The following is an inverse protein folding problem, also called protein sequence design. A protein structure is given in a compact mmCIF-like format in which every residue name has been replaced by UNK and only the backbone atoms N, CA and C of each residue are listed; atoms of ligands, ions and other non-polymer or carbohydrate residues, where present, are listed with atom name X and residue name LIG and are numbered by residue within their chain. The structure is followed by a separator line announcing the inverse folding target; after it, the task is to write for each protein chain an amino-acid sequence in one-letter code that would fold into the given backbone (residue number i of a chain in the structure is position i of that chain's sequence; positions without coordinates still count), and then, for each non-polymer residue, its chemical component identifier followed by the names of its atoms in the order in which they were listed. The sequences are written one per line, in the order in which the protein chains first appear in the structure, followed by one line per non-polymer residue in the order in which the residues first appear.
data_IF_198785436019
#
_entry.id   IF_198785436019
#
_cell.length_a   1.000
_cell.length_b   1.000
_cell.length_c   1.000
_cell.angle_alpha   90.00
_cell.angle_beta   90.00
_cell.angle_gamma   90.00
#
_symmetry.space_group_name_H-M   'P 1'
#
loop_
_entity.id
_entity.type
_entity.pdbx_description
1 polymer ?
#
# COMPACT_ATOMS: atom_id res chain seq x y z
N UNK A 1 -8.26 53.26 43.60
CA UNK A 1 -8.63 51.14 43.15
C UNK A 1 -9.07 51.68 41.59
N UNK A 2 -8.44 51.38 40.50
CA UNK A 2 -9.16 50.88 39.82
C UNK A 2 -8.17 50.51 38.79
N UNK A 3 -7.76 49.13 38.75
CA UNK A 3 -5.95 48.70 37.81
C UNK A 3 -6.53 48.24 36.81
N UNK A 4 -5.73 49.15 35.97
CA UNK A 4 -5.50 48.66 34.09
C UNK A 4 -5.13 46.63 34.39
N UNK A 5 -6.13 46.71 33.38
CA UNK A 5 -6.14 44.85 32.74
C UNK A 5 -6.34 45.13 31.26
N UNK A 6 -4.65 45.13 30.27
CA UNK A 6 -4.52 45.13 29.07
C UNK A 6 -4.52 43.65 29.28
N UNK A 7 -5.80 43.32 28.32
CA UNK A 7 -5.77 41.95 27.75
C UNK A 7 -5.20 41.87 26.71
N UNK A 8 -4.12 40.93 26.62
CA UNK A 8 -2.99 40.64 25.40
C UNK A 8 -3.51 39.13 24.78
N UNK A 9 -4.85 39.32 23.70
CA UNK A 9 -4.88 38.22 23.15
C UNK A 9 -3.77 37.24 21.48
N UNK A 10 -2.98 36.54 22.01
CA UNK A 10 -2.08 35.76 21.60
C UNK A 10 -2.99 35.07 20.37
N UNK A 11 -2.88 35.43 19.01
CA UNK A 11 -3.23 34.70 18.25
C UNK A 11 -2.52 33.68 17.72
N UNK A 12 -2.99 32.11 17.74
CA UNK A 12 -1.75 31.20 17.72
C UNK A 12 -2.01 30.94 16.00
N UNK A 13 -1.58 31.71 15.10
CA UNK A 13 -2.12 31.10 13.74
C UNK A 13 -1.03 29.65 13.61
N UNK A 14 -1.98 28.53 13.66
CA UNK A 14 -1.49 27.18 13.18
C UNK A 14 -1.30 27.18 11.80
N UNK A 15 -0.06 27.46 11.20
CA UNK A 15 -0.11 26.98 10.16
C UNK A 15 0.11 25.65 9.16
N UNK A 16 -0.90 25.89 8.60
CA UNK A 16 -1.41 24.18 8.16
C UNK A 16 -0.42 24.58 6.55
N UNK A 17 0.84 23.54 7.68
CA UNK A 17 1.72 23.35 6.22
C UNK A 17 1.19 22.39 5.25
N UNK A 18 1.16 22.31 4.12
CA UNK A 18 0.68 21.57 2.91
C UNK A 18 1.69 20.38 2.98
N UNK A 19 1.17 18.96 3.55
CA UNK A 19 2.09 17.87 3.33
C UNK A 19 2.17 17.78 1.94
N UNK A 20 2.75 18.11 1.21
CA UNK A 20 3.21 17.88 -0.44
C UNK A 20 3.07 16.19 -0.44
N UNK A 21 2.33 15.56 -0.77
CA UNK A 21 2.21 14.25 -0.89
C UNK A 21 3.32 13.84 -2.02
N UNK A 22 4.53 13.80 -1.67
CA UNK A 22 5.78 12.95 -2.76
C UNK A 22 4.91 11.96 -3.23
N UNK A 23 4.53 12.01 -4.68
CA UNK A 23 4.21 11.48 -5.58
C UNK A 23 5.15 9.80 -5.67
N UNK A 24 4.92 8.66 -4.67
CA UNK A 24 6.57 8.11 -4.38
C UNK A 24 6.42 7.05 -5.53
N UNK A 25 6.83 6.92 -6.68
CA UNK A 25 6.30 6.02 -7.69
C UNK A 25 7.12 4.36 -6.64
N UNK A 26 5.96 4.01 -6.34
CA UNK A 26 6.43 2.82 -5.92
C UNK A 26 7.39 1.09 -7.20
N UNK A 27 8.32 1.86 -6.02
CA UNK A 27 9.81 0.82 -6.96
C UNK A 27 10.53 -0.02 -6.19
N UNK A 28 11.03 -1.09 -6.50
CA UNK A 28 11.77 -1.63 -5.91
C UNK A 28 11.40 -3.29 -5.28
N UNK A 29 11.37 -4.04 -4.30
CA UNK A 29 11.15 -4.97 -4.08
C UNK A 29 10.21 -5.00 -2.49
N UNK A 30 9.52 -5.92 -2.09
CA UNK A 30 8.61 -5.93 -1.17
C UNK A 30 8.33 -7.09 -0.61
N UNK A 31 8.67 -7.62 0.50
CA UNK A 31 8.36 -9.19 0.99
C UNK A 31 7.37 -8.68 2.14
N UNK A 32 6.65 -9.76 2.27
CA UNK A 32 6.07 -9.99 3.39
C UNK A 32 6.28 -12.08 3.97
N UNK A 33 5.41 -12.20 4.93
CA UNK A 33 5.13 -13.37 5.09
C UNK A 33 3.72 -13.74 5.66
N UNK A 34 3.19 -14.65 4.90
CA UNK A 34 1.60 -14.88 5.30
C UNK A 34 1.86 -16.33 6.01
N UNK A 35 1.65 -16.27 7.75
CA UNK A 35 1.50 -17.41 8.13
C UNK A 35 0.14 -17.75 8.40
N UNK A 36 0.29 -19.11 8.40
CA UNK A 36 -0.69 -19.92 8.93
C UNK A 36 -2.02 -19.08 8.93
N UNK A 37 -2.94 -18.31 7.94
CA UNK A 37 -4.09 -17.66 8.27
C UNK A 37 -4.71 -18.75 8.23
N UNK A 38 -5.94 -18.75 9.33
CA UNK A 38 -6.93 -19.59 9.36
C UNK A 38 -8.12 -18.98 8.10
N UNK A 39 -8.30 -17.78 8.13
CA UNK A 39 -9.04 -17.30 7.31
C UNK A 39 -8.66 -17.37 5.67
N UNK A 40 -7.33 -17.67 5.38
CA UNK A 40 -7.19 -18.22 4.11
C UNK A 40 -7.12 -19.69 4.20
N UNK A 41 -7.37 -20.78 4.78
CA UNK A 41 -7.36 -22.19 4.69
C UNK A 41 -5.75 -22.32 4.73
N UNK A 42 -4.57 -21.55 4.45
CA UNK A 42 -3.65 -21.85 4.78
C UNK A 42 -2.99 -21.53 2.86
N UNK A 43 -4.19 -21.81 2.05
CA UNK A 43 -3.82 -21.96 0.21
C UNK A 43 -2.93 -20.39 0.20
N UNK A 44 -2.41 -19.46 0.72
CA UNK A 44 -1.52 -18.41 0.60
C UNK A 44 -0.04 -18.22 1.66
N UNK A 45 0.00 -19.28 2.36
CA UNK A 45 0.87 -19.50 3.23
C UNK A 45 2.25 -19.98 2.60
N UNK A 46 2.75 -18.76 3.24
CA UNK A 46 4.50 -18.77 2.47
C UNK A 46 5.02 -16.81 2.88
N UNK A 47 6.46 -16.71 1.65
CA UNK A 47 7.05 -15.87 1.66
C UNK A 47 6.39 -14.87 0.68
N UNK A 48 5.82 -13.70 -0.05
CA UNK A 48 5.18 -12.75 -0.76
C UNK A 48 6.38 -12.06 -1.15
N UNK A 49 6.47 -11.81 -2.45
CA UNK A 49 7.38 -10.89 -2.32
C UNK A 49 7.03 -10.08 -4.08
N UNK A 50 7.01 -8.67 -3.73
CA UNK A 50 6.41 -7.99 -4.72
C UNK A 50 7.42 -7.33 -5.45
N UNK A 51 7.49 -7.23 -6.38
CA UNK A 51 8.50 -6.47 -7.49
C UNK A 51 7.79 -5.43 -8.20
N UNK A 52 8.21 -3.67 -8.03
CA UNK A 52 7.77 -3.12 -8.49
C UNK A 52 8.42 -2.24 -9.62
N UNK A 53 8.24 -2.80 -10.92
CA UNK A 53 9.28 -1.76 -12.34
C UNK A 53 8.38 -0.88 -12.87
N UNK A 54 9.36 0.06 -13.59
CA UNK A 54 7.86 1.14 -14.40
C UNK A 54 6.88 0.11 -15.17
N UNK A 55 5.43 0.65 -14.34
CA UNK A 55 4.52 0.21 -15.29
C UNK A 55 4.17 -1.31 -15.12
N UNK A 56 4.79 -2.34 -14.05
CA UNK A 56 4.68 -3.78 -13.88
C UNK A 56 4.54 -4.13 -12.47
N UNK A 57 4.14 -5.00 -11.87
CA UNK A 57 4.06 -5.52 -10.75
C UNK A 57 4.43 -7.08 -10.95
N UNK A 58 5.34 -8.04 -9.97
CA UNK A 58 5.32 -9.12 -10.44
C UNK A 58 5.93 -9.32 -8.98
N UNK A 59 4.38 -10.60 -8.98
CA UNK A 59 4.43 -11.55 -7.36
C UNK A 59 4.98 -12.65 -7.28
N UNK A 60 5.86 -12.86 -6.31
CA UNK A 60 6.79 -14.13 -6.42
C UNK A 60 6.36 -14.59 -4.72
N UNK A 61 5.66 -16.00 -4.95
CA UNK A 61 5.76 -17.24 -3.80
C UNK A 61 6.79 -18.16 -3.70
N UNK A 62 7.24 -17.99 -2.55
CA UNK A 62 8.25 -18.81 -2.14
C UNK A 62 9.35 -19.27 -2.96
N UNK A 63 9.57 -17.99 -3.69
CA UNK A 63 10.61 -17.65 -4.59
C UNK A 63 10.53 -18.02 -5.84
N UNK A 64 9.22 -18.29 -6.29
CA UNK A 64 8.35 -18.91 -7.53
C UNK A 64 8.46 -17.61 -8.47
N UNK A 65 7.79 -17.07 -9.10
CA UNK A 65 6.97 -16.34 -10.05
C UNK A 65 5.58 -16.79 -10.65
N UNK A 66 4.52 -16.41 -10.03
CA UNK A 66 3.01 -16.90 -9.56
C UNK A 66 2.59 -15.48 -10.62
N UNK A 67 2.98 -14.29 -10.18
CA UNK A 67 1.93 -13.35 -11.51
C UNK A 67 3.17 -12.51 -11.86
N UNK A 68 2.48 -11.78 -13.31
CA UNK A 68 3.16 -10.60 -13.35
C UNK A 68 2.03 -9.64 -14.45
N UNK A 69 1.44 -8.43 -13.61
CA UNK A 69 0.50 -7.72 -13.84
C UNK A 69 1.39 -6.21 -14.52
N UNK A 70 0.20 -5.46 -15.79
CA UNK A 70 0.69 -4.31 -15.73
C UNK A 70 0.02 -3.54 -14.33
N UNK A 71 0.71 -2.16 -13.91
CA UNK A 71 0.19 -1.48 -13.18
C UNK A 71 0.39 -0.16 -13.39
N UNK A 72 -0.66 0.85 -12.85
CA UNK A 72 -0.34 2.36 -12.69
C UNK A 72 -0.80 2.86 -11.58
N UNK A 73 0.24 3.93 -11.29
CA UNK A 73 0.34 4.43 -10.17
C UNK A 73 0.20 5.81 -10.07
N UNK A 74 -0.80 6.34 -9.36
CA UNK A 74 -1.33 7.93 -9.26
C UNK A 74 -1.17 8.24 -7.67
N UNK A 75 -0.70 9.30 -7.58
CA UNK A 75 -0.33 9.15 -5.88
C UNK A 75 -0.31 8.17 -4.88
N UNK A 76 -1.19 8.16 -4.40
CA UNK A 76 -1.34 6.78 -3.16
C UNK A 76 -2.27 5.49 -3.79
N UNK A 77 -2.39 6.10 -5.26
CA UNK A 77 -3.85 5.03 -5.34
C UNK A 77 -2.50 4.16 -6.41
N UNK A 78 -2.94 2.84 -6.67
CA UNK A 78 -2.40 1.62 -7.56
C UNK A 78 -3.48 1.29 -8.35
N UNK A 79 -3.47 1.17 -9.23
CA UNK A 79 -4.65 -0.07 -10.23
C UNK A 79 -3.84 -0.98 -11.37
N UNK A 80 -4.35 -2.47 -10.39
CA UNK A 80 -3.26 -3.33 -10.92
C UNK A 80 -4.49 -4.05 -12.31
N UNK A 81 -3.73 -3.77 -13.84
CA UNK A 81 -4.38 -5.01 -15.01
C UNK A 81 -4.38 -6.12 -15.07
N UNK A 82 -5.12 -6.88 -14.94
CA UNK A 82 -5.54 -8.42 -14.70
C UNK A 82 -4.19 -8.95 -13.73
N UNK A 83 -3.88 -9.75 -14.07
CA UNK A 83 -3.25 -10.99 -13.80
C UNK A 83 -3.14 -12.32 -14.15
N UNK A 84 -2.49 -13.19 -13.48
CA UNK A 84 -2.69 -14.77 -13.57
C UNK A 84 -3.87 -15.54 -13.34
N UNK A 85 -3.88 -16.71 -14.13
CA UNK A 85 -5.00 -18.05 -13.69
C UNK A 85 -6.32 -17.03 -13.69
N UNK A 86 -6.90 -16.73 -12.66
CA UNK A 86 -8.83 -16.48 -12.51
C UNK A 86 -8.30 -14.77 -12.21
N UNK A 87 -7.34 -14.00 -11.58
CA UNK A 87 -7.74 -12.88 -11.66
C UNK A 87 -7.33 -11.72 -13.17
N UNK A 88 -7.66 -12.22 -14.22
CA UNK A 88 -7.82 -11.48 -15.09
C UNK A 88 -8.95 -9.75 -14.95
N UNK A 89 -9.43 -10.27 -14.00
CA UNK A 89 -10.20 -8.45 -13.92
C UNK A 89 -9.44 -7.08 -12.92
N UNK A 90 -9.51 -6.00 -13.34
CA UNK A 90 -8.77 -5.11 -12.64
C UNK A 90 -8.81 -4.85 -10.86
N UNK A 91 -7.78 -4.94 -10.33
CA UNK A 91 -7.91 -5.01 -9.22
C UNK A 91 -7.67 -3.28 -9.06
N UNK A 92 -7.98 -2.47 -8.05
CA UNK A 92 -7.76 -0.88 -6.93
C UNK A 92 -7.13 -0.86 -5.95
N UNK A 93 -6.47 -0.65 -5.62
CA UNK A 93 -5.79 -0.05 -3.98
C UNK A 93 -5.26 0.61 -3.84
N UNK A 94 -5.39 1.95 -2.68
CA UNK A 94 -4.55 2.84 -1.79
C UNK A 94 -3.73 1.76 -1.37
N UNK A 95 -2.06 2.90 -1.12
CA UNK A 95 -1.01 2.34 -0.86
C UNK A 95 -0.63 3.31 0.41
N UNK A 96 0.13 2.96 0.76
CA UNK A 96 0.59 3.93 2.23
C UNK A 96 2.05 3.61 2.34
N UNK A 97 3.24 4.25 2.05
CA UNK A 97 4.92 3.83 2.42
C UNK A 97 5.36 4.51 3.23
N UNK A 98 5.66 4.02 4.24
CA UNK A 98 6.02 4.74 5.79
C UNK A 98 7.72 4.21 5.71
N UNK A 99 8.35 4.98 5.51
CA UNK A 99 9.76 4.16 6.13
C UNK A 99 10.21 2.71 4.93
N UNK A 100 10.05 1.64 5.15
CA UNK A 100 10.39 0.93 4.89
C UNK A 100 9.29 0.11 4.57
N UNK A 101 8.37 0.25 5.17
CA UNK A 101 6.82 -0.11 4.91
C UNK A 101 5.65 -0.21 3.94
N UNK A 102 5.27 -0.94 3.41
CA UNK A 102 4.31 -0.32 2.42
C UNK A 102 2.83 -1.61 2.91
N UNK A 103 1.51 -0.54 2.57
CA UNK A 103 0.66 -1.43 3.17
C UNK A 103 -0.13 -0.90 1.91
N UNK A 104 -1.64 -1.76 1.81
CA UNK A 104 -2.33 -1.53 0.63
C UNK A 104 -3.62 -1.71 1.66
N UNK A 105 -4.62 -0.74 0.94
CA UNK A 105 -6.23 -1.34 1.29
C UNK A 105 -6.70 -1.09 0.11
N UNK A 106 -7.27 -2.12 0.28
CA UNK A 106 -8.42 -2.61 -1.32
C UNK A 106 -9.76 -1.57 -1.27
N UNK A 107 -9.67 -0.98 -2.58
CA UNK A 107 -10.52 0.07 -2.85
C UNK A 107 -11.50 -0.90 -3.74
N UNK A 108 -11.20 -1.72 -4.27
CA UNK A 108 -12.44 -2.41 -5.18
C UNK A 108 -11.29 -4.06 -6.26
N UNK A 109 -11.53 -5.12 -5.59
CA UNK A 109 -10.71 -5.89 -5.95
C UNK A 109 -11.54 -7.43 -6.52
N UNK A 110 -12.63 -7.53 -7.30
CA UNK A 110 -12.72 -9.64 -7.65
C UNK A 110 -12.60 -10.48 -7.29
N UNK A 111 -11.03 -10.25 -7.35
CA UNK A 111 -10.02 -11.36 -7.61
C UNK A 111 -9.42 -11.37 -5.71
N UNK A 112 -10.10 -12.59 -5.28
CA UNK A 112 -10.23 -12.68 -3.89
C UNK A 112 -8.24 -12.82 -3.69
N UNK A 113 -7.45 -14.18 -4.24
CA UNK A 113 -6.05 -14.46 -3.72
C UNK A 113 -5.34 -12.99 -3.42
N UNK A 114 -5.85 -11.91 -4.95
CA UNK A 114 -4.88 -11.04 -4.81
C UNK A 114 -5.31 -10.18 -3.83
N UNK A 115 -6.19 -9.70 -3.32
CA UNK A 115 -6.75 -8.79 -2.29
C UNK A 115 -6.68 -9.29 -1.52
N UNK A 116 -6.16 -10.68 -0.97
CA UNK A 116 -6.14 -11.51 0.23
C UNK A 116 -4.58 -11.14 0.44
N UNK A 117 -3.80 -11.08 -0.17
CA UNK A 117 -2.36 -10.96 0.08
C UNK A 117 -1.82 -9.81 -0.13
N UNK A 118 -2.33 -8.70 -0.95
CA UNK A 118 -1.96 -7.53 -1.05
C UNK A 118 -2.26 -6.76 0.48
N UNK A 119 -3.46 -7.00 0.98
CA UNK A 119 -3.85 -6.70 2.23
C UNK A 119 -3.76 -7.33 3.26
N UNK A 120 -3.15 -8.54 3.04
CA UNK A 120 -2.99 -9.32 4.35
C UNK A 120 -1.45 -8.84 5.44
N UNK A 121 -0.75 -7.57 5.00
CA UNK A 121 0.40 -6.66 6.14
C UNK A 121 1.04 -5.70 5.30
N UNK A 122 2.25 -5.01 5.77
CA UNK A 122 2.65 -3.94 5.70
C UNK A 122 3.67 -5.39 5.29
N UNK A 123 4.54 -4.97 3.75
CA UNK A 123 5.51 -5.66 2.89
C UNK A 123 6.91 -4.98 3.40
N UNK A 124 7.29 -5.50 3.48
CA UNK A 124 9.22 -4.56 3.86
C UNK A 124 9.70 -4.63 2.56
N UNK A 125 10.40 -3.11 2.60
CA UNK A 125 11.77 -3.11 1.64
C UNK A 125 12.57 -3.95 1.75
N UNK A 126 13.26 -4.79 0.84
CA UNK A 126 14.15 -5.35 0.61
C UNK A 126 14.94 -5.46 -0.66
#
# INVERSE_FOLDING_TARGET
MKRLVAVVIAVVAMGLVPAALASGTLSGRYKTRIAADPALHGGLNGTWVLRFTPRHVTASHDGKVVDRARDRIRGDKITIFGGSGSCGKTGKYMFKLTGAKLRFTAVSDPCLPRRDVLTHGPFHKV
#
